data_IF_716434261861
#
_entry.id   IF_716434261861
#
_cell.length_a   1.000
_cell.length_b   1.000
_cell.length_c   1.000
_cell.angle_alpha   90.00
_cell.angle_beta   90.00
_cell.angle_gamma   90.00
#
_symmetry.space_group_name_H-M   'P 1'
#
loop_
_entity.id
_entity.type
_entity.pdbx_description
1 polymer ?
#
# COMPACT_ATOMS: atom_id res chain seq x y z
N UNK A 1 21.62 5.69 -1.66
CA UNK A 1 21.58 6.99 -1.07
C UNK A 1 21.49 7.63 0.17
N UNK A 2 22.24 7.56 1.65
CA UNK A 2 21.92 7.75 2.48
C UNK A 2 21.36 9.65 2.54
N UNK A 3 21.06 10.56 1.51
CA UNK A 3 20.42 11.44 1.52
C UNK A 3 19.60 11.97 0.49
N UNK A 4 19.04 10.77 -0.27
CA UNK A 4 17.52 11.05 -1.29
C UNK A 4 16.62 10.46 -0.46
N UNK A 5 15.40 11.11 -0.01
CA UNK A 5 13.98 11.39 -0.07
C UNK A 5 13.39 11.45 -1.17
N UNK A 6 11.81 9.86 -1.00
CA UNK A 6 10.93 10.21 -1.59
C UNK A 6 9.56 10.78 -1.23
N UNK A 7 8.94 11.32 -1.78
CA UNK A 7 7.80 12.17 -0.64
C UNK A 7 6.51 12.00 -1.63
N UNK A 8 5.68 11.23 -1.95
CA UNK A 8 4.10 10.92 -2.09
C UNK A 8 3.54 12.20 -2.07
N UNK A 9 3.02 12.56 -3.22
CA UNK A 9 2.39 13.60 -3.36
C UNK A 9 0.91 12.99 -4.25
N UNK A 10 -0.25 12.29 -3.30
CA UNK A 10 -1.10 12.02 -3.78
C UNK A 10 -2.05 12.32 -4.52
N UNK A 11 -2.67 13.52 -4.03
CA UNK A 11 -3.15 14.39 -5.13
C UNK A 11 -3.06 15.16 -6.35
N UNK A 12 -1.18 15.16 -6.66
CA UNK A 12 -0.90 15.21 -8.14
C UNK A 12 -0.40 13.91 -8.79
N UNK A 13 -0.58 12.75 -8.14
CA UNK A 13 -0.23 11.58 -8.98
C UNK A 13 1.58 11.06 -9.05
N UNK A 14 2.37 11.79 -7.83
CA UNK A 14 3.46 12.07 -8.51
C UNK A 14 4.20 11.69 -6.82
N UNK A 15 5.71 11.62 -6.82
CA UNK A 15 6.56 11.12 -5.67
C UNK A 15 7.87 12.28 -6.32
N UNK A 16 8.01 13.16 -5.23
CA UNK A 16 9.30 13.98 -5.81
C UNK A 16 10.20 13.45 -5.02
N UNK A 17 11.58 13.31 -5.37
CA UNK A 17 12.97 12.79 -4.92
C UNK A 17 13.57 14.30 -4.95
N UNK A 18 13.86 14.21 -3.13
CA UNK A 18 14.63 15.35 -2.77
C UNK A 18 15.84 14.87 -2.22
N UNK A 19 16.80 15.76 -2.24
CA UNK A 19 18.20 15.52 -1.48
C UNK A 19 18.34 16.28 -0.34
N UNK A 20 18.17 16.06 0.88
CA UNK A 20 18.12 16.39 1.88
C UNK A 20 19.81 17.50 2.56
N UNK A 21 20.67 16.67 2.04
CA UNK A 21 22.02 17.15 1.87
C UNK A 21 21.94 18.76 1.65
N UNK A 22 21.63 18.79 0.15
CA UNK A 22 21.14 19.95 -0.38
C UNK A 22 19.87 20.58 0.08
N UNK A 23 19.08 20.45 0.66
CA UNK A 23 18.01 20.94 0.86
C UNK A 23 17.08 21.32 -0.12
N UNK A 24 16.89 20.21 -1.03
CA UNK A 24 16.31 21.02 -2.63
C UNK A 24 15.75 19.30 -3.14
N UNK A 25 14.76 20.08 -3.76
CA UNK A 25 14.06 18.61 -5.12
C UNK A 25 14.98 18.82 -6.20
N UNK A 26 15.37 17.49 -6.48
CA UNK A 26 16.45 17.00 -7.67
C UNK A 26 15.51 16.17 -8.63
N UNK A 27 14.42 15.68 -8.33
CA UNK A 27 13.56 15.54 -9.00
C UNK A 27 12.11 14.61 -8.87
N UNK A 28 11.67 14.04 -9.77
CA UNK A 28 9.78 13.41 -9.44
C UNK A 28 9.72 12.48 -10.64
N UNK A 29 8.78 11.60 -10.28
CA UNK A 29 8.68 10.39 -10.69
C UNK A 29 6.86 11.07 -11.11
N UNK A 30 6.41 10.77 -12.38
CA UNK A 30 5.23 10.81 -12.39
C UNK A 30 4.54 9.73 -12.85
N UNK A 31 3.66 9.18 -12.02
CA UNK A 31 2.57 8.31 -11.81
C UNK A 31 1.80 8.31 -12.69
N UNK A 32 0.92 9.16 -13.47
CA UNK A 32 -0.62 9.28 -13.75
C UNK A 32 -0.44 8.81 -15.22
N UNK A 33 0.65 8.21 -15.83
CA UNK A 33 0.54 7.34 -16.88
C UNK A 33 0.45 5.78 -16.55
N UNK A 34 0.21 5.68 -15.08
CA UNK A 34 -0.43 4.87 -14.51
C UNK A 34 -1.77 4.13 -14.35
N UNK A 35 -2.42 5.31 -14.73
CA UNK A 35 -4.40 5.00 -14.58
C UNK A 35 -4.54 5.33 -16.03
N UNK A 36 -6.23 4.95 -16.45
CA UNK A 36 -6.88 5.29 -17.31
C UNK A 36 -7.41 6.94 -17.53
N UNK A 37 -7.84 7.39 -18.31
CA UNK A 37 -8.58 8.89 -18.92
C UNK A 37 -9.77 8.90 -17.26
N UNK A 38 -9.47 10.02 -16.52
CA UNK A 38 -10.16 10.25 -15.58
C UNK A 38 -10.16 9.50 -14.02
N UNK A 39 -9.08 8.78 -14.17
CA UNK A 39 -8.53 7.98 -12.59
C UNK A 39 -7.43 8.56 -12.63
N UNK A 40 -7.40 9.17 -11.06
CA UNK A 40 -6.04 9.40 -10.22
C UNK A 40 -5.38 8.42 -9.69
N UNK A 41 -3.68 8.20 -9.99
CA UNK A 41 -3.08 7.26 -9.08
C UNK A 41 -2.89 8.25 -7.86
N UNK A 42 -2.76 7.60 -6.16
CA UNK A 42 -2.48 7.89 -5.36
C UNK A 42 -1.22 7.35 -5.05
N UNK A 43 0.14 7.76 -4.67
CA UNK A 43 1.33 7.08 -4.40
C UNK A 43 0.80 7.04 -2.67
N UNK A 44 0.93 6.30 -2.44
CA UNK A 44 0.67 6.02 -1.11
C UNK A 44 2.35 5.97 0.13
N UNK A 45 2.67 4.57 0.79
CA UNK A 45 3.91 4.26 1.19
C UNK A 45 5.29 4.11 -0.17
N UNK A 46 6.03 3.82 0.56
CA UNK A 46 7.15 3.30 -0.30
C UNK A 46 8.48 2.73 0.81
N UNK A 47 9.00 2.07 0.30
CA UNK A 47 9.98 0.95 0.47
C UNK A 47 10.92 0.61 -0.46
N UNK A 48 12.26 1.13 0.04
CA UNK A 48 13.40 0.75 -0.86
C UNK A 48 14.37 -0.22 -0.75
N UNK A 49 14.48 -1.19 -1.66
CA UNK A 49 15.01 -3.02 -1.57
C UNK A 49 15.53 -2.69 -2.84
N UNK A 50 16.54 -3.43 -2.72
CA UNK A 50 17.91 -3.84 -3.78
C UNK A 50 17.58 -2.49 -5.11
N UNK A 51 17.75 -1.40 -5.11
CA UNK A 51 18.14 -0.38 -5.99
C UNK A 51 17.09 0.18 -6.16
N UNK A 52 15.83 -0.60 -5.67
CA UNK A 52 14.28 -0.14 -6.42
C UNK A 52 13.26 0.52 -5.37
N UNK A 53 12.84 1.13 -5.64
CA UNK A 53 11.71 1.80 -4.81
C UNK A 53 10.39 1.22 -5.45
N UNK A 54 9.54 0.67 -4.51
CA UNK A 54 8.19 -0.37 -4.79
C UNK A 54 7.26 1.27 -4.07
N UNK A 55 6.39 1.73 -4.38
CA UNK A 55 5.80 2.40 -4.53
C UNK A 55 4.14 2.10 -4.68
N UNK A 56 3.60 1.72 -2.99
CA UNK A 56 2.54 0.97 -3.22
C UNK A 56 1.34 2.19 -3.68
N UNK A 57 -0.01 1.46 -4.72
CA UNK A 57 -0.77 2.73 -5.43
C UNK A 57 -2.05 2.33 -5.03
N UNK A 58 -2.73 3.67 -5.18
CA UNK A 58 -4.22 3.48 -4.81
C UNK A 58 -4.96 4.34 -6.40
N UNK A 59 -5.93 4.09 -6.66
CA UNK A 59 -6.78 4.11 -7.89
C UNK A 59 -8.07 4.81 -7.34
N UNK A 60 -8.66 6.10 -7.58
CA UNK A 60 -9.80 7.10 -7.14
C UNK A 60 -10.37 7.73 -8.81
N UNK A 61 -11.91 8.27 -8.57
CA UNK A 61 -12.27 9.00 -10.10
C UNK A 61 -12.43 10.19 -8.94
N UNK A 62 -12.67 11.71 -9.33
CA UNK A 62 -12.72 12.95 -9.51
C UNK A 62 -13.48 12.98 -7.78
N UNK A 63 -14.06 12.13 -7.22
CA UNK A 63 -14.62 12.22 -5.97
C UNK A 63 -14.06 11.26 -4.97
N UNK A 64 -13.18 11.17 -4.72
CA UNK A 64 -11.99 9.80 -4.54
C UNK A 64 -12.74 9.06 -3.85
N UNK A 65 -13.51 8.34 -4.72
CA UNK A 65 -14.01 6.99 -4.49
C UNK A 65 -13.08 5.86 -5.25
N UNK A 66 -12.68 4.83 -5.05
CA UNK A 66 -12.02 3.50 -5.25
C UNK A 66 -12.75 3.00 -6.50
N UNK A 67 -11.68 2.91 -7.69
CA UNK A 67 -12.06 2.77 -9.05
C UNK A 67 -11.67 1.25 -9.42
N UNK A 68 -10.62 0.79 -8.45
CA UNK A 68 -9.94 -0.52 -8.99
C UNK A 68 -9.75 -1.38 -7.80
N UNK A 69 -10.21 -2.82 -7.63
CA UNK A 69 -10.38 -3.55 -6.62
C UNK A 69 -9.09 -4.40 -6.71
N UNK A 70 -7.88 -3.28 -6.78
CA UNK A 70 -6.79 -4.22 -7.10
C UNK A 70 -5.23 -4.10 -5.72
N UNK A 71 -4.32 -4.64 -5.86
CA UNK A 71 -3.29 -4.36 -5.26
C UNK A 71 -2.18 -3.79 -6.50
N UNK A 72 -1.78 -2.91 -6.30
CA UNK A 72 -0.89 -2.11 -7.16
C UNK A 72 0.72 -1.43 -6.87
N UNK A 73 1.35 -1.32 -7.39
CA UNK A 73 2.56 -0.77 -7.05
C UNK A 73 3.58 -0.44 -8.12
N UNK A 74 3.81 1.01 -7.99
CA UNK A 74 5.10 1.00 -9.47
C UNK A 74 6.62 0.35 -8.70
N UNK A 75 7.19 0.06 -9.51
CA UNK A 75 8.69 -0.25 -9.20
C UNK A 75 8.97 0.52 -9.82
N UNK A 76 10.03 1.52 -9.38
CA UNK A 76 10.95 2.27 -10.11
C UNK A 76 12.86 2.52 -9.86
N UNK A 77 13.41 2.54 -10.49
CA UNK A 77 14.70 2.18 -10.07
C UNK A 77 15.19 3.39 -9.87
N UNK A 78 16.06 3.44 -8.42
CA UNK A 78 16.26 4.55 -7.52
C UNK A 78 17.78 5.18 -8.35
N UNK A 79 18.45 4.86 -9.39
CA UNK A 79 19.47 5.45 -9.61
C UNK A 79 18.56 5.94 -10.59
N UNK A 80 18.22 6.07 -11.85
CA UNK A 80 17.23 6.54 -12.73
C UNK A 80 16.49 7.53 -12.41
N UNK A 81 15.69 7.09 -11.13
CA UNK A 81 14.20 7.23 -11.20
C UNK A 81 12.90 7.44 -12.16
N UNK A 82 13.35 6.06 -13.09
CA UNK A 82 12.20 5.92 -14.05
C UNK A 82 11.60 4.41 -13.64
N UNK A 83 10.30 4.49 -13.68
CA UNK A 83 9.35 3.33 -13.51
C UNK A 83 9.72 2.47 -14.51
N UNK A 84 10.06 1.00 -14.02
CA UNK A 84 10.65 0.34 -14.84
C UNK A 84 9.48 -1.12 -14.59
N UNK A 85 8.66 -0.77 -13.44
CA UNK A 85 7.52 -2.02 -13.57
C UNK A 85 6.16 -1.36 -13.08
N UNK A 86 4.88 -1.70 -13.38
CA UNK A 86 3.64 -1.51 -12.78
C UNK A 86 2.91 -2.73 -12.71
N UNK A 87 2.95 -3.15 -11.22
CA UNK A 87 2.56 -4.25 -10.69
C UNK A 87 1.27 -4.40 -10.91
N UNK A 88 -0.08 -5.20 -10.85
CA UNK A 88 -1.50 -5.48 -10.57
C UNK A 88 -1.69 -6.58 -10.11
N UNK A 89 -2.61 -6.69 -8.73
CA UNK A 89 -2.84 -8.33 -8.53
C UNK A 89 -4.28 -7.90 -8.28
N UNK A 90 -5.41 -8.75 -8.88
CA UNK A 90 -6.74 -8.11 -8.91
C UNK A 90 -7.20 -10.06 -8.41
N UNK A 91 -6.52 -11.00 -8.24
CA UNK A 91 -6.83 -12.28 -7.33
C UNK A 91 -6.94 -12.49 -6.17
N UNK A 92 -6.44 -11.72 -5.00
CA UNK A 92 -6.12 -12.19 -3.96
C UNK A 92 -7.41 -10.93 -3.18
N UNK A 93 -8.14 -10.36 -4.44
CA UNK A 93 -9.31 -9.82 -3.79
C UNK A 93 -9.27 -8.75 -2.43
N UNK A 94 -8.23 -8.17 -2.48
CA UNK A 94 -7.59 -7.31 -1.76
C UNK A 94 -7.14 -5.81 -2.51
N UNK A 95 -7.58 -4.89 -1.69
CA UNK A 95 -7.41 -3.49 -2.39
C UNK A 95 -6.17 -2.57 -1.75
N UNK A 96 -5.77 -1.40 -2.10
CA UNK A 96 -5.33 -0.43 -1.53
C UNK A 96 -3.71 -0.58 -0.65
N UNK A 97 -2.87 -1.18 -1.22
CA UNK A 97 -1.98 -1.70 -0.19
C UNK A 97 -1.23 -0.78 0.23
N UNK A 98 -1.02 -0.99 1.48
CA UNK A 98 -0.66 0.38 2.83
C UNK A 98 -1.34 1.65 2.79
N UNK A 99 -1.21 2.10 3.93
CA UNK A 99 -1.92 3.36 4.54
C UNK A 99 -1.31 4.93 4.50
N UNK A 100 -1.42 5.76 3.25
CA UNK A 100 -0.61 6.87 3.03
C UNK A 100 0.39 7.51 4.30
N UNK A 101 -0.98 7.37 5.50
CA UNK A 101 -0.36 8.51 6.65
C UNK A 101 0.10 7.45 7.75
N UNK A 102 0.68 6.30 7.48
CA UNK A 102 1.05 5.21 8.19
C UNK A 102 1.94 4.70 7.76
N UNK A 103 3.04 4.46 8.00
CA UNK A 103 4.13 3.99 7.12
C UNK A 103 4.79 2.66 7.60
N UNK A 104 4.58 2.11 8.89
CA UNK A 104 4.07 0.97 9.64
C UNK A 104 3.22 0.10 8.55
N UNK A 105 2.26 0.41 8.08
CA UNK A 105 1.59 -0.68 7.12
C UNK A 105 2.21 -1.12 5.89
N UNK A 106 3.81 -0.46 5.28
CA UNK A 106 4.41 -1.65 4.47
C UNK A 106 5.82 -1.43 5.31
N UNK A 107 6.29 -2.67 5.56
CA UNK A 107 7.97 -2.90 6.10
C UNK A 107 8.43 -3.89 5.03
N UNK A 108 9.55 -4.24 5.98
CA UNK A 108 10.52 -5.18 5.28
C UNK A 108 11.02 -6.14 6.14
N UNK A 109 11.28 -7.42 6.55
CA UNK A 109 11.71 -8.28 7.75
C UNK A 109 12.91 -8.62 7.31
N UNK A 110 13.63 -8.98 8.37
CA UNK A 110 14.96 -9.67 8.25
C UNK A 110 15.64 -10.35 7.04
N UNK A 111 14.51 -10.97 6.48
CA UNK A 111 14.52 -11.90 5.20
C UNK A 111 14.72 -11.00 4.15
N UNK A 112 14.27 -9.99 3.91
CA UNK A 112 13.92 -9.11 2.83
C UNK A 112 12.87 -9.63 2.62
N UNK A 113 11.93 -9.51 2.96
CA UNK A 113 10.32 -9.88 2.02
C UNK A 113 9.40 -8.47 2.64
N UNK A 114 9.18 -7.80 1.83
CA UNK A 114 8.48 -6.75 1.62
C UNK A 114 7.01 -7.16 2.01
N UNK A 115 5.93 -6.92 3.25
CA UNK A 115 5.04 -7.21 3.64
C UNK A 115 4.40 -5.43 3.82
N UNK A 116 2.75 -6.08 3.53
CA UNK A 116 1.93 -4.88 3.22
C UNK A 116 0.41 -4.99 3.81
N UNK A 117 0.17 -3.92 4.71
CA UNK A 117 -1.16 -4.03 4.85
C UNK A 117 -2.16 -3.56 3.51
N UNK A 118 -3.20 -4.18 3.37
CA UNK A 118 -4.39 -3.65 2.81
C UNK A 118 -5.34 -2.96 3.29
N UNK A 119 -5.67 -1.70 3.09
CA UNK A 119 -6.69 -0.86 3.72
C UNK A 119 -8.12 -1.54 3.14
N UNK A 120 -8.57 -1.72 1.84
CA UNK A 120 -9.67 -1.94 1.71
C UNK A 120 -10.61 -1.40 1.14
N UNK A 121 -10.54 -0.21 1.41
CA UNK A 121 -11.57 0.88 1.42
C UNK A 121 -11.91 1.10 2.81
N UNK A 122 -11.39 0.85 4.25
CA UNK A 122 -11.85 0.63 5.27
C UNK A 122 -13.15 0.11 5.52
N UNK A 123 -13.44 -0.97 4.63
CA UNK A 123 -14.66 -2.03 4.76
C UNK A 123 -16.04 -1.73 4.14
N UNK A 124 -15.48 -0.63 3.58
CA UNK A 124 -16.54 0.45 3.55
C UNK A 124 -17.62 0.65 2.10
N UNK A 125 -16.83 -0.05 1.34
CA UNK A 125 -16.92 -0.43 0.04
C UNK A 125 -17.42 -1.50 -0.43
N UNK A 126 -17.82 -2.09 -0.94
CA UNK A 126 -18.31 -3.80 -1.32
C UNK A 126 -17.37 -4.10 -2.56
N UNK A 127 -16.60 -5.37 -1.85
CA UNK A 127 -15.61 -5.97 -2.76
C UNK A 127 -14.26 -5.15 -2.47
N UNK A 128 -14.12 -4.31 -1.95
CA UNK A 128 -12.82 -3.86 -1.61
C UNK A 128 -12.41 -4.18 -0.06
N UNK A 129 -11.56 -5.64 -0.01
CA UNK A 129 -11.36 -6.22 0.82
C UNK A 129 -9.76 -5.52 1.68
N UNK A 130 -10.06 -5.34 3.13
CA UNK A 130 -8.37 -5.72 3.94
C UNK A 130 -7.60 -7.07 3.92
N UNK A 131 -6.27 -7.15 4.68
CA UNK A 131 -5.79 -7.94 4.73
C UNK A 131 -4.13 -7.47 4.64
N UNK A 132 -3.43 -8.81 4.60
CA UNK A 132 -2.31 -8.80 4.28
C UNK A 132 -1.56 -9.27 3.47
N UNK A 133 -0.68 -9.07 2.27
CA UNK A 133 0.11 -9.55 1.63
C UNK A 133 1.88 -9.16 1.45
N UNK A 134 2.34 -10.27 0.71
CA UNK A 134 4.02 -9.89 0.86
C UNK A 134 4.96 -9.72 -0.94
N UNK A 135 5.99 -8.99 -0.96
CA UNK A 135 6.61 -9.33 -2.08
C UNK A 135 7.97 -10.06 -1.47
N UNK A 136 8.47 -10.84 -1.90
CA UNK A 136 9.28 -12.43 -1.71
C UNK A 136 10.93 -11.27 -2.28
N UNK A 137 11.55 -11.51 -1.25
CA UNK A 137 13.10 -11.14 -1.60
C UNK A 137 13.96 -11.54 -3.27
N UNK A 138 14.18 -10.58 -3.90
CA UNK A 138 14.41 -10.89 -5.18
C UNK A 138 13.34 -10.55 -6.05
N UNK A 139 12.26 -10.88 -5.74
CA UNK A 139 11.21 -10.88 -6.74
C UNK A 139 10.59 -9.31 -6.75
N UNK A 140 9.64 -9.31 -7.50
CA UNK A 140 9.18 -7.67 -7.82
C UNK A 140 7.46 -8.14 -7.68
N UNK A 141 7.20 -9.04 -8.58
CA UNK A 141 5.46 -9.03 -7.94
C UNK A 141 5.41 -9.89 -6.59
N UNK A 142 3.61 -9.56 -6.57
CA UNK A 142 2.82 -9.92 -5.24
C UNK A 142 3.05 -11.22 -5.08
N UNK A 143 3.47 -12.10 -3.94
CA UNK A 143 3.65 -13.19 -4.08
C UNK A 143 1.83 -13.95 -3.65
N UNK A 144 1.54 -14.89 -4.47
CA UNK A 144 0.21 -15.17 -4.73
C UNK A 144 -0.08 -16.34 -4.01
N UNK A 145 0.96 -16.66 -3.18
CA UNK A 145 0.80 -17.61 -2.52
C UNK A 145 0.96 -17.54 -0.90
N UNK A 146 0.77 -16.34 -0.31
CA UNK A 146 0.60 -15.01 0.94
C UNK A 146 -0.47 -14.03 0.60
N UNK A 147 -1.54 -14.43 1.38
CA UNK A 147 -2.61 -13.62 1.37
C UNK A 147 -3.00 -14.03 3.07
N UNK A 148 -3.78 -12.89 3.49
CA UNK A 148 -4.61 -13.18 4.88
C UNK A 148 -5.30 -11.70 4.81
N UNK A 149 -6.49 -12.24 4.40
CA UNK A 149 -7.58 -12.03 4.19
C UNK A 149 -8.32 -11.60 5.63
N UNK A 150 -8.87 -10.26 5.48
CA UNK A 150 -9.26 -9.79 7.45
C UNK A 150 -11.22 -10.28 7.69
N UNK A 151 -11.90 -10.29 6.36
CA UNK A 151 -12.65 -10.74 6.38
C UNK A 151 -13.30 -12.35 6.34
N UNK A 152 -11.99 -12.96 5.94
CA UNK A 152 -12.05 -14.51 5.75
C UNK A 152 -11.32 -15.08 7.39
N UNK A 153 -11.00 -14.26 7.97
CA UNK A 153 -9.88 -14.63 9.24
C UNK A 153 -10.54 -14.59 10.12
N UNK A 154 -11.24 -15.08 11.28
CA UNK A 154 -11.32 -14.93 12.38
C UNK A 154 -10.43 -14.22 13.44
N UNK A 155 -10.25 -13.02 14.16
CA UNK A 155 -9.61 -12.82 15.23
C UNK A 155 -9.85 -13.75 16.41
N UNK A 156 -9.05 -14.06 16.96
CA UNK A 156 -8.94 -15.11 17.75
C UNK A 156 -9.18 -14.14 19.18
N UNK A 157 -9.83 -15.20 19.67
CA UNK A 157 -10.39 -14.86 21.04
C UNK A 157 -12.13 -14.14 21.49
N UNK A 158 -11.97 -13.46 19.85
CA UNK A 158 -13.26 -12.77 19.63
C UNK A 158 -14.33 -12.86 18.68
N UNK A 159 -14.08 -14.30 17.74
CA UNK A 159 -15.32 -14.56 17.08
C UNK A 159 -15.79 -14.21 16.10
N UNK A 160 -14.65 -12.73 15.62
CA UNK A 160 -15.20 -12.09 14.69
C UNK A 160 -14.50 -12.02 13.58
N UNK A 161 -14.65 -11.05 12.85
CA UNK A 161 -13.48 -10.54 11.45
C UNK A 161 -13.35 -9.42 11.01
N UNK A 162 -11.94 -9.11 11.04
CA UNK A 162 -11.67 -7.73 10.72
C UNK A 162 -12.01 -6.95 9.21
N UNK A 163 -12.36 -5.91 9.36
CA UNK A 163 -12.30 -5.22 7.59
C UNK A 163 -11.35 -4.84 7.20
N UNK A 164 -10.58 -3.74 8.06
CA UNK A 164 -9.24 -2.93 7.63
C UNK A 164 -8.13 -2.83 9.02
N UNK A 165 -6.99 -2.87 8.36
CA UNK A 165 -6.28 -2.44 9.46
C UNK A 165 -5.46 -1.06 9.40
N UNK A 166 -5.52 -0.44 10.46
CA UNK A 166 -5.85 1.11 10.41
C UNK A 166 -3.83 1.97 10.98
N UNK A 167 -3.50 0.97 11.51
CA UNK A 167 -2.20 0.83 11.93
C UNK A 167 -1.72 -0.13 11.90
N UNK A 168 0.02 -0.49 11.63
CA UNK A 168 1.00 -1.58 12.10
C UNK A 168 1.96 -0.83 12.24
N UNK A 169 2.72 -1.69 12.99
CA UNK A 169 4.20 -1.52 13.82
C UNK A 169 4.75 -3.18 13.61
N UNK A 170 6.08 -3.30 12.64
CA UNK A 170 6.46 -4.59 12.58
C UNK A 170 7.81 -4.23 13.73
N UNK A 171 7.79 -5.31 14.86
CA UNK A 171 8.19 -5.46 16.02
C UNK A 171 9.56 -6.87 15.75
N UNK A 172 9.47 -7.01 14.25
CA UNK A 172 11.05 -7.86 14.74
C UNK A 172 10.37 -9.51 14.82
N UNK A 173 11.43 -10.24 14.22
CA UNK A 173 11.45 -11.90 14.39
C UNK A 173 10.11 -12.95 13.73
N UNK A 174 9.22 -11.47 12.95
CA UNK A 174 8.09 -11.97 12.17
C UNK A 174 6.71 -11.81 12.62
N UNK A 175 7.19 -10.93 13.81
CA UNK A 175 5.77 -10.45 14.55
C UNK A 175 5.73 -8.71 14.27
N UNK A 176 4.26 -8.17 14.32
CA UNK A 176 4.03 -7.46 14.18
C UNK A 176 2.79 -6.85 14.83
N UNK A 177 2.46 -5.34 14.97
CA UNK A 177 1.80 -5.18 16.13
C UNK A 177 0.64 -3.95 15.41
N UNK A 178 -0.69 -4.17 15.83
CA UNK A 178 -2.12 -3.50 14.62
C UNK A 178 -2.66 -3.02 15.42
N UNK A 179 -3.54 -1.68 15.13
CA UNK A 179 -4.89 -1.63 15.13
C UNK A 179 -5.83 -2.21 14.06
N UNK A 180 -6.75 -3.49 14.16
CA UNK A 180 -7.41 -4.04 13.12
C UNK A 180 -9.04 -3.81 13.61
N UNK A 181 -9.60 -2.91 12.99
CA UNK A 181 -11.10 -2.75 13.06
C UNK A 181 -11.79 -3.88 12.46
N UNK A 182 -12.91 -3.69 13.00
CA UNK A 182 -14.54 -4.31 12.65
C UNK A 182 -15.48 -4.06 12.60
N UNK A 183 -16.28 -3.40 11.68
CA UNK A 183 -17.72 -2.85 11.48
C UNK A 183 -18.69 -3.21 11.75
N UNK A 184 -18.73 -4.53 12.34
CA UNK A 184 -19.56 -5.82 12.85
C UNK A 184 -19.43 -5.40 14.78
N UNK A 185 -18.33 -4.56 14.97
CA UNK A 185 -18.52 -4.00 16.43
C UNK A 185 -18.94 -2.74 16.54
N UNK A 186 -18.60 -1.99 15.29
CA UNK A 186 -19.44 -0.62 15.40
C UNK A 186 -20.44 -0.26 14.61
N UNK A 187 -22.15 -0.80 15.00
CA UNK A 187 -22.71 -0.68 14.40
C UNK A 187 -23.26 0.64 13.74
N UNK A 188 -22.91 1.88 14.07
CA UNK A 188 -22.70 3.00 13.95
C UNK A 188 -21.68 3.32 12.51
N UNK A 189 -21.37 3.16 12.45
CA UNK A 189 -20.42 3.15 11.45
C UNK A 189 -20.83 2.12 9.58
N UNK A 190 -21.91 3.19 9.32
CA UNK A 190 -22.51 2.96 8.54
C UNK A 190 -22.02 2.91 7.38
N UNK A 191 -21.46 2.60 5.92
CA UNK A 191 -21.28 3.17 4.55
C UNK A 191 -21.94 4.13 4.12
N UNK A 192 -21.29 5.29 4.38
CA UNK A 192 -21.94 7.11 4.05
C UNK A 192 -21.52 6.20 2.70
N UNK A 193 -22.90 6.84 1.76
CA UNK A 193 -22.61 6.20 0.41
C UNK A 193 -21.85 7.85 -0.48
#
# INVERSE_FOLDING_TARGET
>A
NDHIAYVSCQNLGKVLVFDFKQMRQTGEIDLNSLSGAGVRVGPACMIVRDGKVFIALSQFNAQWMPVKNSLEFAVVDAQTNRIEKHIKDETLGMAFPSRPIDSGTLFMDEKGDIYFACIGSFGLVPGFHGGFARIKKGETDIDPTYSIRLDQTNIEGLNIKGDYVASLEYAGNGMAYGHVSSNALDPSVTANP
#
